data_IF_327380587029
#
_entry.id   IF_327380587029
#
_cell.length_a   1.000
_cell.length_b   1.000
_cell.length_c   1.000
_cell.angle_alpha   90.00
_cell.angle_beta   90.00
_cell.angle_gamma   90.00
#
_symmetry.space_group_name_H-M   'P 1'
#
loop_
_entity.id
_entity.type
_entity.pdbx_description
1 polymer ?
#
# COMPACT_ATOMS: atom_id res chain seq x y z
N UNK A 1 6.94 -14.20 6.88
CA UNK A 1 5.48 -14.33 6.14
C UNK A 1 5.30 -13.07 5.76
N UNK A 2 4.19 -12.90 4.63
CA UNK A 2 3.67 -11.77 4.09
C UNK A 2 2.78 -11.20 5.51
N UNK A 3 2.80 -9.97 5.54
CA UNK A 3 1.80 -8.89 6.63
C UNK A 3 0.11 -9.90 6.37
N UNK A 4 -0.55 -10.05 6.76
CA UNK A 4 -2.05 -10.12 7.17
C UNK A 4 -2.27 -8.77 6.08
N UNK A 5 -3.53 -10.00 4.82
CA UNK A 5 -4.16 -8.40 4.61
C UNK A 5 -5.18 -7.60 5.77
N UNK A 6 -5.64 -6.60 5.89
CA UNK A 6 -6.67 -5.68 6.82
C UNK A 6 -7.05 -4.21 5.99
N UNK A 7 -8.00 -3.72 6.52
CA UNK A 7 -8.61 -2.45 5.99
C UNK A 7 -7.06 -1.82 5.89
N UNK A 8 -6.20 -1.51 6.28
CA UNK A 8 -5.22 -0.76 6.44
C UNK A 8 -3.86 -1.69 4.90
N UNK A 9 -3.51 -2.93 5.01
CA UNK A 9 -2.82 -3.39 4.30
C UNK A 9 -3.59 -4.11 3.12
N UNK A 10 -3.38 -3.55 1.90
CA UNK A 10 -4.05 -4.79 0.71
C UNK A 10 -2.85 -5.10 -0.38
N UNK A 11 -2.86 -6.52 -0.87
CA UNK A 11 -2.00 -7.07 -1.14
C UNK A 11 -2.14 -6.70 -2.81
N UNK A 12 -1.08 -6.64 -3.74
CA UNK A 12 -1.02 -6.99 -4.97
C UNK A 12 -0.24 -7.43 -5.33
N UNK A 13 -0.93 -8.87 -6.88
CA UNK A 13 -0.40 -9.84 -7.60
C UNK A 13 -0.93 -10.29 -8.53
N UNK A 14 -1.28 -9.28 -9.46
CA UNK A 14 -2.01 -9.54 -10.91
C UNK A 14 -1.41 -8.49 -11.57
N UNK A 15 -0.54 -8.33 -11.19
CA UNK A 15 0.42 -7.12 -12.63
C UNK A 15 -0.04 -5.52 -12.12
N UNK A 16 -1.05 -5.68 -11.69
CA UNK A 16 -1.53 -4.40 -11.18
C UNK A 16 -0.66 -2.83 -11.11
N UNK A 17 -1.37 -2.23 -11.59
CA UNK A 17 -0.47 -0.75 -11.34
C UNK A 17 -1.21 0.14 -10.98
N UNK A 18 -2.54 0.21 -10.93
CA UNK A 18 -3.17 1.42 -9.62
C UNK A 18 -4.17 0.47 -9.18
N UNK A 19 -5.10 1.57 -8.27
CA UNK A 19 -6.09 0.79 -7.61
C UNK A 19 -7.03 2.30 -7.25
N UNK A 20 -8.56 2.33 -7.09
CA UNK A 20 -9.32 3.33 -6.73
C UNK A 20 -9.91 2.54 -5.52
N UNK A 21 -9.47 3.62 -4.42
CA UNK A 21 -9.39 3.48 -3.43
C UNK A 21 -10.64 4.45 -2.23
N UNK A 22 -11.65 3.86 -1.88
CA UNK A 22 -12.26 4.81 -0.98
C UNK A 22 -12.18 4.81 0.12
N UNK A 23 -11.94 6.05 0.54
CA UNK A 23 -11.93 6.18 1.98
C UNK A 23 -12.56 7.29 2.86
N UNK A 24 -12.66 6.94 4.16
CA UNK A 24 -13.60 7.76 5.13
C UNK A 24 -13.00 9.46 5.13
N UNK A 25 -13.87 10.26 5.96
CA UNK A 25 -13.28 11.32 5.87
C UNK A 25 -12.11 11.38 7.29
N UNK A 26 -11.54 12.36 6.92
CA UNK A 26 -10.12 12.58 7.82
C UNK A 26 -8.92 12.45 6.71
N UNK A 27 -7.81 12.61 7.92
CA UNK A 27 -6.32 12.32 7.04
C UNK A 27 -5.69 10.95 7.14
N UNK A 28 -5.23 10.37 6.21
CA UNK A 28 -4.87 9.10 5.56
C UNK A 28 -3.68 9.47 5.37
N UNK A 29 -2.46 8.27 5.28
CA UNK A 29 -1.32 8.23 4.72
C UNK A 29 -1.08 6.94 3.63
N UNK A 30 -0.59 7.06 2.67
CA UNK A 30 -0.58 5.70 1.96
C UNK A 30 1.03 5.80 1.64
N UNK A 31 1.28 4.55 1.62
CA UNK A 31 2.51 3.91 1.10
C UNK A 31 2.59 2.59 0.29
N UNK A 32 3.43 2.59 -1.23
CA UNK A 32 3.56 1.27 -1.66
C UNK A 32 5.12 0.80 -1.35
N UNK A 33 4.95 -0.38 -0.79
CA UNK A 33 5.89 -1.60 -1.01
C UNK A 33 6.37 -2.47 -1.85
N UNK A 34 7.49 -2.86 -2.12
CA UNK A 34 7.78 -3.62 -3.55
C UNK A 34 8.30 -4.61 -2.69
N UNK A 35 7.02 -5.84 -2.91
CA UNK A 35 7.95 -7.27 -2.78
C UNK A 35 8.21 -8.12 -3.53
N UNK A 36 9.03 -9.31 -3.33
CA UNK A 36 9.48 -10.37 -4.39
C UNK A 36 8.16 -11.22 -4.19
N UNK A 37 8.84 -12.64 -5.08
CA UNK A 37 7.28 -13.69 -5.74
C UNK A 37 7.25 -13.91 -4.47
N UNK A 38 7.87 -13.71 -2.73
CA UNK A 38 7.21 -14.83 -1.57
C UNK A 38 6.59 -13.24 -0.66
N UNK A 39 6.44 -12.32 -0.85
CA UNK A 39 6.19 -11.12 -0.99
C UNK A 39 7.06 -10.60 0.55
N UNK A 40 8.49 -10.87 0.33
CA UNK A 40 9.01 -9.97 1.03
C UNK A 40 9.76 -9.09 0.11
N UNK A 41 10.21 -7.85 1.03
CA UNK A 41 10.69 -6.50 0.58
C UNK A 41 12.34 -6.74 0.12
N UNK A 42 12.69 -6.20 -0.75
CA UNK A 42 13.91 -6.09 -1.64
C UNK A 42 15.12 -5.52 -0.23
N UNK A 43 16.41 -6.03 -1.01
CA UNK A 43 17.45 -5.27 0.31
C UNK A 43 18.30 -4.91 -1.11
N UNK A 44 18.38 -3.32 -0.56
CA UNK A 44 17.40 -2.24 -0.08
C UNK A 44 16.05 -2.39 -0.46
N UNK A 45 15.20 -2.06 0.25
CA UNK A 45 13.86 -1.81 0.12
C UNK A 45 13.36 -1.02 -0.67
N UNK A 46 12.72 -1.51 -1.56
CA UNK A 46 12.25 -0.64 -2.77
C UNK A 46 10.60 -0.12 -2.30
N UNK A 47 10.42 0.95 -2.22
CA UNK A 47 9.29 2.13 -1.24
C UNK A 47 8.71 3.26 -2.10
N UNK A 48 7.14 3.31 -2.42
CA UNK A 48 7.08 4.69 -2.59
C UNK A 48 7.31 5.88 -1.64
N UNK A 49 7.85 7.20 -1.91
CA UNK A 49 7.36 7.99 -1.02
C UNK A 49 6.26 8.53 0.06
N UNK A 50 6.19 8.55 0.92
CA UNK A 50 4.68 8.81 1.54
C UNK A 50 4.38 9.93 1.35
N UNK A 51 2.90 9.55 1.02
CA UNK A 51 1.63 10.53 0.59
C UNK A 51 0.65 10.97 2.17
N UNK A 52 0.32 12.28 2.36
CA UNK A 52 -0.66 12.17 3.22
C UNK A 52 -1.78 12.90 2.33
N UNK A 53 -2.95 12.36 2.64
CA UNK A 53 -3.95 12.93 1.98
C UNK A 53 -5.33 13.36 3.23
N UNK A 54 -6.04 14.25 2.73
CA UNK A 54 -7.09 14.72 3.62
C UNK A 54 -8.37 14.85 2.77
N UNK A 55 -9.21 13.70 3.36
CA UNK A 55 -10.89 13.43 2.46
C UNK A 55 -11.42 14.55 3.69
N UNK A 56 -12.36 14.97 3.02
CA UNK A 56 -13.25 16.04 3.20
C UNK A 56 -14.58 15.63 3.23
N UNK A 57 -14.91 15.90 4.08
CA UNK A 57 -17.03 15.73 4.09
C UNK A 57 -17.68 16.25 2.96
#
# INVERSE_FOLDING_TARGET
MPLAASDNIRHFGKGQTEVTLELPPGKHTLQLVLGDWIHLPHSPPVMSEKITITVKK
#
